data_IF_035855851306
#
_entry.id   IF_035855851306
#
_cell.length_a   1.000
_cell.length_b   1.000
_cell.length_c   1.000
_cell.angle_alpha   90.00
_cell.angle_beta   90.00
_cell.angle_gamma   90.00
#
_symmetry.space_group_name_H-M   'P 1'
#
loop_
_entity.id
_entity.type
_entity.pdbx_description
1 polymer ?
#
# COMPACT_ATOMS: atom_id res chain seq x y z
N UNK A 1 19.97 45.33 -30.01
CA UNK A 1 19.87 43.91 -29.52
C UNK A 1 20.32 43.09 -29.11
N UNK A 2 20.28 42.36 -28.11
CA UNK A 2 21.05 41.14 -27.07
C UNK A 2 21.38 42.33 -25.99
N UNK A 3 20.31 42.07 -24.92
CA UNK A 3 20.51 42.07 -23.42
C UNK A 3 19.54 41.60 -22.79
N UNK A 4 18.87 41.12 -22.88
CA UNK A 4 17.02 40.60 -21.83
C UNK A 4 16.83 39.25 -21.92
N UNK A 5 17.64 38.13 -22.27
CA UNK A 5 17.10 37.18 -21.95
C UNK A 5 17.81 36.28 -20.80
N UNK A 6 18.57 36.51 -20.22
CA UNK A 6 18.81 36.04 -18.85
C UNK A 6 18.74 35.70 -17.72
N UNK A 7 17.18 36.37 -17.48
CA UNK A 7 17.17 37.33 -16.04
C UNK A 7 15.83 35.92 -15.81
N UNK A 8 14.76 35.53 -17.03
CA UNK A 8 13.80 34.48 -16.48
C UNK A 8 14.26 32.97 -15.91
N UNK A 9 15.20 32.67 -16.14
CA UNK A 9 15.30 30.86 -15.07
C UNK A 9 15.96 31.06 -14.16
N UNK A 10 15.71 31.67 -13.11
CA UNK A 10 16.47 31.52 -11.55
C UNK A 10 15.03 31.30 -10.64
N UNK A 11 13.86 31.51 -11.17
CA UNK A 11 12.21 31.28 -10.36
C UNK A 11 11.33 30.01 -10.15
N UNK A 12 12.56 29.28 -10.61
CA UNK A 12 11.55 28.09 -11.10
C UNK A 12 11.28 26.75 -9.68
N UNK A 13 12.32 26.91 -8.63
CA UNK A 13 12.58 25.85 -8.08
C UNK A 13 11.61 25.64 -6.01
N UNK A 14 10.79 27.05 -6.13
CA UNK A 14 9.84 26.42 -4.86
C UNK A 14 8.96 25.56 -4.85
N UNK A 15 8.56 25.17 -5.35
CA UNK A 15 6.90 24.62 -5.38
C UNK A 15 7.50 23.02 -5.32
N UNK A 16 8.47 22.90 -4.99
CA UNK A 16 8.37 21.54 -3.46
C UNK A 16 7.74 21.70 -2.54
N UNK A 17 6.25 21.23 -2.47
CA UNK A 17 5.45 21.44 -1.53
C UNK A 17 6.09 20.41 0.01
N UNK A 18 6.11 20.76 0.92
CA UNK A 18 6.33 20.01 2.16
C UNK A 18 5.63 18.32 2.29
N UNK A 19 6.25 17.19 1.99
CA UNK A 19 5.37 16.12 2.28
C UNK A 19 4.76 16.57 3.59
N UNK A 20 3.90 16.59 3.71
CA UNK A 20 2.92 16.63 5.06
C UNK A 20 2.70 15.04 5.17
N UNK A 21 3.34 14.24 6.39
CA UNK A 21 3.25 13.52 7.19
C UNK A 21 1.42 12.74 7.13
N UNK A 22 1.35 11.79 6.17
CA UNK A 22 0.66 10.89 5.94
C UNK A 22 -0.95 11.16 7.30
N UNK A 23 -2.29 11.66 6.56
CA UNK A 23 -3.24 11.59 7.27
C UNK A 23 -3.34 10.22 7.52
N UNK A 24 -2.60 8.94 8.70
CA UNK A 24 -3.48 8.26 9.12
C UNK A 24 -4.83 8.12 9.92
N UNK A 25 -5.50 7.96 9.04
CA UNK A 25 -7.11 7.51 9.46
C UNK A 25 -7.49 6.24 9.92
N UNK A 26 -7.98 5.86 11.01
CA UNK A 26 -8.84 4.88 11.54
C UNK A 26 -9.64 4.71 10.70
N UNK A 27 -9.71 3.34 10.20
CA UNK A 27 -11.27 3.38 9.51
C UNK A 27 -11.95 2.61 10.76
N UNK A 28 -12.61 2.32 11.61
CA UNK A 28 -13.44 0.80 12.58
C UNK A 28 -11.62 0.30 13.14
N UNK A 29 -11.36 -0.90 12.44
CA UNK A 29 -10.09 -1.72 12.71
C UNK A 29 -9.23 -2.22 11.93
N UNK A 30 -9.58 -0.63 11.14
CA UNK A 30 -8.46 -0.65 9.88
C UNK A 30 -7.48 0.67 9.63
N UNK A 31 -6.36 0.57 9.42
CA UNK A 31 -5.12 1.55 9.66
C UNK A 31 -4.99 1.97 8.10
N UNK A 32 -5.45 2.81 7.69
CA UNK A 32 -5.58 3.52 6.24
C UNK A 32 -4.47 4.51 5.82
N UNK A 33 -3.36 4.46 4.57
CA UNK A 33 -2.10 5.32 4.47
C UNK A 33 -2.85 5.69 3.31
N UNK A 34 -2.59 7.04 2.67
CA UNK A 34 -2.68 7.19 1.51
C UNK A 34 -1.35 8.10 0.84
N UNK A 35 -0.64 7.57 -0.15
CA UNK A 35 0.90 8.50 -0.43
C UNK A 35 0.54 9.74 -1.49
N UNK A 36 1.69 10.19 -1.58
CA UNK A 36 0.89 11.83 -1.96
C UNK A 36 0.77 11.87 -3.86
N UNK A 37 0.80 9.91 -4.18
CA UNK A 37 0.54 10.09 -5.42
C UNK A 37 -0.95 9.45 -5.41
N UNK A 38 -1.38 9.95 -4.24
CA UNK A 38 -3.11 9.01 -4.13
C UNK A 38 -3.24 7.81 -4.22
N UNK A 39 -2.43 6.89 -4.52
CA UNK A 39 -2.04 5.78 -4.27
C UNK A 39 -2.80 5.33 -2.20
N UNK A 40 -3.25 4.44 -2.30
CA UNK A 40 -3.36 3.92 -0.53
C UNK A 40 -3.77 2.42 -0.91
N UNK A 41 -3.44 2.32 0.94
CA UNK A 41 -2.82 1.30 1.50
C UNK A 41 -3.82 1.16 2.38
N UNK A 42 -4.92 -0.02 3.07
CA UNK A 42 -6.20 -0.49 4.04
C UNK A 42 -5.18 -1.73 4.55
N UNK A 43 -4.67 -1.60 6.10
CA UNK A 43 -4.34 -2.59 6.55
C UNK A 43 -5.08 -2.99 7.26
N UNK A 44 -5.51 -4.35 7.46
CA UNK A 44 -6.09 -5.06 8.63
C UNK A 44 -5.07 -5.89 9.15
N UNK A 45 -4.74 -5.57 10.47
CA UNK A 45 -4.16 -6.91 11.25
C UNK A 45 -4.80 -7.80 12.46
N UNK A 46 -4.31 -9.27 12.26
CA UNK A 46 -4.23 -9.90 13.27
C UNK A 46 -4.41 -9.55 14.60
N UNK A 47 -5.84 -9.88 15.32
CA UNK A 47 -5.56 -9.69 16.55
C UNK A 47 -4.44 -9.87 17.80
N UNK A 48 -3.94 -11.17 17.26
CA UNK A 48 -2.87 -11.89 17.55
C UNK A 48 -1.80 -11.26 17.17
N UNK A 49 -0.60 -10.77 17.68
CA UNK A 49 0.80 -10.48 17.12
C UNK A 49 1.39 -11.36 16.43
N UNK A 50 1.69 -11.08 15.43
CA UNK A 50 2.90 -11.98 14.50
C UNK A 50 2.07 -12.74 13.33
N UNK A 51 0.69 -13.17 13.79
CA UNK A 51 0.14 -13.97 12.53
C UNK A 51 -0.42 -13.75 11.17
N UNK A 52 -0.19 -11.89 11.08
CA UNK A 52 -0.02 -11.67 9.23
C UNK A 52 -0.95 -10.62 9.46
N UNK A 53 -0.90 -10.14 8.25
CA UNK A 53 -2.32 -8.97 7.67
C UNK A 53 -2.43 -8.89 6.59
N UNK A 54 -4.20 -8.31 6.24
CA UNK A 54 -4.26 -7.71 4.99
C UNK A 54 -4.72 -6.65 4.42
N UNK A 55 -3.67 -6.67 3.14
CA UNK A 55 -3.11 -5.50 2.70
C UNK A 55 -4.10 -5.16 1.47
N UNK A 56 -4.66 -3.99 1.77
CA UNK A 56 -5.52 -3.61 0.08
C UNK A 56 -4.93 -2.22 -0.02
N UNK A 57 -5.26 -2.54 -1.46
CA UNK A 57 -4.25 -0.86 -2.17
C UNK A 57 -5.22 -0.93 -3.78
N UNK A 58 -5.16 0.35 -3.75
CA UNK A 58 -6.16 1.24 -4.71
C UNK A 58 -5.47 2.40 -5.09
N UNK A 59 -4.72 2.37 -6.64
CA UNK A 59 -4.23 3.16 -7.32
C UNK A 59 -5.33 4.48 -7.68
N UNK A 60 -4.51 5.50 -7.93
CA UNK A 60 -4.84 6.73 -8.31
C UNK A 60 -5.89 6.47 -8.89
N UNK A 61 -6.50 7.61 -8.96
CA UNK A 61 -7.47 7.49 -10.32
C UNK A 61 -9.21 7.31 -10.24
N UNK A 62 -9.97 7.61 -11.18
CA UNK A 62 -11.24 6.88 -10.97
C UNK A 62 -11.52 5.72 -11.05
N UNK A 63 -10.65 5.08 -12.11
CA UNK A 63 -10.35 3.75 -12.38
C UNK A 63 -9.09 2.94 -11.86
N UNK A 64 -8.79 3.81 -10.81
CA UNK A 64 -7.90 2.56 -10.17
C UNK A 64 -7.98 1.31 -9.62
N UNK A 65 -6.95 0.78 -10.26
CA UNK A 65 -7.08 -0.88 -10.14
C UNK A 65 -6.62 -1.00 -8.41
N UNK A 66 -7.82 -1.85 -8.17
CA UNK A 66 -7.75 -2.54 -6.58
C UNK A 66 -6.96 -3.84 -6.59
N UNK A 67 -5.92 -3.64 -5.50
CA UNK A 67 -5.48 -5.52 -5.63
C UNK A 67 -5.34 -5.59 -3.61
N UNK A 68 -4.89 -6.76 -3.69
CA UNK A 68 -5.55 -7.38 -2.29
C UNK A 68 -4.23 -8.43 -1.98
N UNK A 69 -3.72 -8.24 -0.59
CA UNK A 69 -2.82 -9.33 -0.55
C UNK A 69 -2.56 -9.54 1.03
N UNK A 70 -2.92 -10.96 1.12
CA UNK A 70 -2.61 -12.09 2.29
C UNK A 70 -0.75 -11.96 2.68
N UNK A 71 -0.89 -10.95 3.39
CA UNK A 71 0.80 -11.30 4.62
C UNK A 71 0.54 -12.34 5.58
N UNK A 72 1.01 -13.41 5.61
CA UNK A 72 0.34 -14.70 6.74
C UNK A 72 2.21 -14.82 6.67
N UNK A 73 2.79 -14.81 8.20
CA UNK A 73 3.88 -16.04 8.59
C UNK A 73 4.09 -17.39 8.32
N UNK A 74 4.79 -17.61 8.01
CA UNK A 74 4.72 -19.77 7.75
C UNK A 74 5.37 -19.87 9.08
N UNK A 75 4.88 -21.31 9.48
CA UNK A 75 5.50 -21.66 10.89
C UNK A 75 7.47 -22.13 10.61
N UNK A 76 8.24 -21.67 11.24
CA UNK A 76 9.71 -21.96 11.10
C UNK A 76 10.23 -20.63 9.84
N UNK A 77 9.54 -19.63 9.57
CA UNK A 77 10.25 -18.76 8.64
C UNK A 77 9.43 -19.08 7.18
N UNK A 78 9.16 -20.40 7.01
CA UNK A 78 8.51 -21.24 5.43
C UNK A 78 7.21 -21.04 5.26
N UNK A 79 6.89 -20.92 3.95
CA UNK A 79 5.76 -20.31 3.62
C UNK A 79 4.96 -21.84 3.59
N UNK A 80 4.08 -22.38 4.23
CA UNK A 80 3.38 -23.23 4.08
C UNK A 80 2.26 -22.76 3.67
N UNK A 81 1.90 -22.53 2.22
CA UNK A 81 0.86 -22.02 1.72
C UNK A 81 0.31 -22.87 1.01
N UNK A 82 0.14 -24.71 0.94
CA UNK A 82 -0.42 -25.43 0.23
C UNK A 82 -2.17 -25.29 0.76
N UNK A 83 -3.20 -25.34 0.04
CA UNK A 83 -4.40 -25.31 0.58
C UNK A 83 -4.95 -24.31 0.93
N UNK A 84 -4.55 -23.42 0.81
CA UNK A 84 -5.75 -21.20 1.69
C UNK A 84 -6.55 -21.97 0.80
N UNK A 85 -7.74 -21.07 1.58
CA UNK A 85 -8.83 -20.36 0.82
C UNK A 85 -9.24 -19.32 1.24
N UNK A 86 -9.34 -18.24 1.12
CA UNK A 86 -9.86 -16.78 1.34
C UNK A 86 -11.37 -16.71 1.27
N UNK A 87 -11.71 -16.49 2.36
CA UNK A 87 -13.00 -16.38 1.99
C UNK A 87 -13.93 -15.24 2.93
N UNK A 88 -14.52 -14.50 2.48
CA UNK A 88 -15.35 -13.23 3.13
C UNK A 88 -16.42 -13.61 3.40
N UNK A 89 -17.69 -13.85 4.38
CA UNK A 89 -18.38 -14.21 4.95
C UNK A 89 -18.95 -15.57 4.50
N UNK A 90 -18.11 -16.36 4.25
CA UNK A 90 -17.53 -17.75 4.22
C UNK A 90 -18.12 -17.99 2.32
N UNK A 91 -17.55 -16.95 1.60
CA UNK A 91 -17.50 -16.93 0.43
C UNK A 91 -16.43 -16.82 0.01
N UNK A 92 -15.82 -17.89 -0.96
CA UNK A 92 -14.29 -17.20 -1.72
C UNK A 92 -14.42 -16.05 -2.35
N UNK A 93 -13.20 -15.06 -2.00
CA UNK A 93 -13.07 -14.29 -2.67
C UNK A 93 -12.30 -13.95 -3.58
N UNK A 94 -11.49 -15.13 -3.62
CA UNK A 94 -10.57 -15.19 -5.32
C UNK A 94 -10.92 -16.76 -5.89
N UNK A 95 -10.76 -17.20 -7.13
CA UNK A 95 -10.96 -17.64 -8.22
C UNK A 95 -9.52 -18.35 -8.43
N UNK A 96 -8.60 -17.55 -8.07
CA UNK A 96 -7.18 -17.91 -8.27
C UNK A 96 -6.26 -17.66 -7.30
N UNK A 97 -5.54 -17.97 -6.33
CA UNK A 97 -4.69 -17.29 -5.39
C UNK A 97 -3.10 -17.47 -5.90
N UNK A 98 -2.69 -16.37 -5.97
CA UNK A 98 -1.16 -16.30 -6.21
C UNK A 98 -0.52 -16.19 -4.97
N UNK A 99 0.51 -17.01 -4.95
CA UNK A 99 1.39 -17.23 -3.43
C UNK A 99 2.96 -16.73 -4.23
N UNK A 100 3.51 -15.94 -3.52
CA UNK A 100 4.66 -15.29 -3.84
C UNK A 100 5.53 -15.14 -2.63
N UNK A 101 6.28 -15.92 -2.50
CA UNK A 101 7.52 -15.87 -1.25
C UNK A 101 8.22 -14.37 -1.03
N UNK A 102 7.93 -13.86 -0.48
CA UNK A 102 8.94 -12.53 -0.52
C UNK A 102 9.80 -11.86 0.95
N UNK A 103 10.78 -11.31 0.94
CA UNK A 103 11.55 -11.18 2.29
C UNK A 103 10.96 -9.63 2.07
N UNK A 104 9.30 -9.53 2.56
CA UNK A 104 9.23 -8.45 3.06
C UNK A 104 9.74 -7.86 4.14
N UNK A 105 10.72 -7.32 4.68
CA UNK A 105 11.41 -6.82 5.71
C UNK A 105 10.87 -5.69 6.02
N UNK A 106 10.35 -5.47 7.44
CA UNK A 106 9.98 -4.33 7.94
C UNK A 106 9.83 -2.85 6.88
N UNK A 107 8.76 -3.08 6.02
CA UNK A 107 8.28 -1.80 5.39
C UNK A 107 7.31 -0.93 6.36
N UNK A 108 8.34 -0.14 7.12
CA UNK A 108 7.89 1.14 7.84
C UNK A 108 8.08 2.52 7.51
#
# INVERSE_FOLDING_TARGET
MRTIFAALLAAGCLIGGAASAQDQKAFRDWMVVCDNSRECAAFGFSREPGDGYLKIERQAGPGGRLEAGLVVQGADGKPQLKGWRVLADGKPLFDRVTFESGDWGAVW
#
